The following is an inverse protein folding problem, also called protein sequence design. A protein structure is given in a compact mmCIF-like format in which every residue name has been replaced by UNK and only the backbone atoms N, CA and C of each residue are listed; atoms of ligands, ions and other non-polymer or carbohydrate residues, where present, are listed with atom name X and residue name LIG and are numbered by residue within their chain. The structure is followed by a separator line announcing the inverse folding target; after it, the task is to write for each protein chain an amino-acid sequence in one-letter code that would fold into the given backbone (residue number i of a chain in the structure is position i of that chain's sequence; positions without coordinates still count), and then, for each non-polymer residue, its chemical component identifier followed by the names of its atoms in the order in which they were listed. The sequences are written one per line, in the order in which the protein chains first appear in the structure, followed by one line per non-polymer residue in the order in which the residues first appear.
data_IF_691837764820
#
_entry.id   IF_691837764820
#
_cell.length_a   1.000
_cell.length_b   1.000
_cell.length_c   1.000
_cell.angle_alpha   90.00
_cell.angle_beta   90.00
_cell.angle_gamma   90.00
#
_symmetry.space_group_name_H-M   'P 1'
#
loop_
_entity.id
_entity.type
_entity.pdbx_description
1 polymer ?
#
# COMPACT_ATOMS: atom_id res chain seq x y z
N UNK A 1 21.92 40.52 -27.37
CA UNK A 1 21.36 39.59 -27.17
C UNK A 1 22.25 38.78 -26.26
N UNK A 2 23.03 39.23 -25.22
CA UNK A 2 24.04 39.12 -24.02
C UNK A 2 23.16 39.16 -22.76
N UNK A 3 22.44 39.54 -22.53
CA UNK A 3 22.09 39.91 -21.33
C UNK A 3 20.51 38.94 -20.62
N UNK A 4 20.74 37.84 -21.30
CA UNK A 4 19.59 36.67 -20.41
C UNK A 4 20.22 35.56 -19.84
N UNK A 5 21.72 35.78 -19.88
CA UNK A 5 22.97 34.91 -19.10
C UNK A 5 22.86 35.04 -17.71
N UNK A 6 22.80 36.77 -16.78
CA UNK A 6 23.22 37.27 -15.69
C UNK A 6 22.03 37.13 -14.78
N UNK A 7 21.00 36.14 -15.15
CA UNK A 7 20.46 35.78 -13.66
C UNK A 7 21.18 34.59 -13.42
N UNK A 8 22.30 34.33 -13.40
CA UNK A 8 22.56 33.29 -12.55
C UNK A 8 22.50 33.36 -10.88
N UNK A 9 21.48 31.98 -10.55
CA UNK A 9 20.44 31.90 -9.14
C UNK A 9 22.41 31.66 -8.51
N UNK A 10 22.49 32.96 -7.79
CA UNK A 10 23.52 32.90 -6.50
C UNK A 10 22.65 32.63 -5.49
N UNK A 11 23.28 30.98 -5.15
CA UNK A 11 22.56 30.70 -3.98
C UNK A 11 23.28 31.93 -2.55
N UNK A 12 22.74 32.58 -2.16
CA UNK A 12 23.10 33.39 -1.82
C UNK A 12 22.46 32.74 -0.04
N UNK A 13 24.17 32.38 0.47
CA UNK A 13 24.29 31.98 1.77
C UNK A 13 24.07 32.93 2.38
N UNK A 14 22.79 33.30 2.78
CA UNK A 14 22.68 34.57 3.88
C UNK A 14 23.69 33.93 5.00
N UNK A 15 24.56 34.88 5.73
CA UNK A 15 25.40 34.51 7.19
C UNK A 15 24.39 33.99 7.82
N UNK A 16 24.42 33.45 9.10
CA UNK A 16 23.70 32.65 9.42
C UNK A 16 24.10 33.53 10.46
N UNK A 17 22.95 34.77 11.54
CA UNK A 17 22.41 34.68 12.14
C UNK A 17 21.76 33.18 13.21
N UNK A 18 22.26 33.15 14.42
CA UNK A 18 21.90 31.86 15.06
C UNK A 18 20.29 31.60 14.86
N UNK A 19 20.26 30.66 14.57
CA UNK A 19 19.23 30.09 14.49
C UNK A 19 19.21 28.10 14.57
N UNK A 20 19.12 27.52 15.38
CA UNK A 20 18.87 26.34 15.14
C UNK A 20 19.26 25.60 14.26
N UNK A 21 20.44 25.05 13.72
CA UNK A 21 21.04 24.53 13.08
C UNK A 21 20.05 23.08 12.11
N UNK A 22 19.80 24.04 10.80
CA UNK A 22 19.05 23.40 10.05
C UNK A 22 18.94 22.22 9.85
N UNK A 23 18.64 21.10 9.96
CA UNK A 23 18.81 19.99 9.10
C UNK A 23 19.04 19.44 7.74
N UNK A 24 20.12 18.79 7.54
CA UNK A 24 20.74 18.28 6.00
C UNK A 24 19.17 18.31 5.26
N UNK A 25 19.21 18.31 3.49
CA UNK A 25 17.90 18.40 2.89
C UNK A 25 17.49 16.89 2.93
N UNK A 26 18.36 16.10 2.64
CA UNK A 26 17.45 14.57 2.30
C UNK A 26 17.14 14.16 4.34
N UNK A 27 17.61 14.40 5.39
CA UNK A 27 17.47 14.14 6.53
C UNK A 27 15.79 14.68 7.04
N UNK A 28 15.65 15.78 6.11
CA UNK A 28 14.42 16.68 6.72
C UNK A 28 13.12 15.99 6.00
N UNK A 29 12.12 16.27 7.38
CA UNK A 29 10.85 15.57 7.06
C UNK A 29 9.73 16.17 6.12
N UNK A 30 9.07 15.53 5.29
CA UNK A 30 8.45 15.91 3.95
C UNK A 30 7.73 17.65 3.61
N UNK A 31 6.94 18.26 5.34
CA UNK A 31 6.53 19.51 5.46
C UNK A 31 8.22 20.58 5.17
N UNK A 32 9.03 19.92 5.41
CA UNK A 32 9.78 21.00 6.07
C UNK A 32 10.69 20.85 4.41
N UNK A 33 11.21 20.05 4.09
CA UNK A 33 11.42 19.71 1.97
C UNK A 33 10.93 20.51 1.63
N UNK A 34 9.82 20.97 1.52
CA UNK A 34 8.13 21.59 0.47
C UNK A 34 8.63 22.99 0.88
N UNK A 35 8.94 23.91 2.26
CA UNK A 35 8.95 24.56 2.55
C UNK A 35 10.32 25.47 2.36
N UNK A 36 11.39 24.56 2.40
CA UNK A 36 12.92 24.57 1.82
C UNK A 36 12.88 24.90 -0.03
N UNK A 37 11.80 24.25 -0.51
CA UNK A 37 12.17 24.82 -1.92
C UNK A 37 11.08 25.47 -2.84
N UNK A 38 10.36 25.80 -1.83
CA UNK A 38 9.10 27.10 -1.90
C UNK A 38 9.75 27.94 -2.75
N UNK A 39 10.87 28.47 -2.68
CA UNK A 39 11.32 29.78 -3.17
C UNK A 39 12.04 29.78 -4.87
N UNK A 40 12.12 27.89 -5.17
CA UNK A 40 12.62 26.98 -5.98
C UNK A 40 11.37 27.33 -6.81
N UNK A 41 10.17 26.62 -6.39
CA UNK A 41 8.85 26.63 -7.16
C UNK A 41 8.14 27.75 -7.64
N UNK A 42 8.25 28.78 -6.99
CA UNK A 42 7.45 29.76 -7.49
C UNK A 42 8.45 30.99 -7.98
N UNK A 43 9.35 31.20 -7.86
CA UNK A 43 10.09 31.72 -9.10
C UNK A 43 11.09 30.85 -10.26
N UNK A 44 10.39 29.50 -10.77
CA UNK A 44 11.55 28.78 -11.68
C UNK A 44 10.10 28.37 -12.48
N UNK A 45 10.54 28.43 -13.56
CA UNK A 45 9.24 27.42 -14.45
C UNK A 45 9.48 25.64 -14.89
N UNK A 46 8.32 25.57 -14.16
CA UNK A 46 7.95 23.54 -14.21
C UNK A 46 9.03 23.10 -15.40
N UNK A 47 9.42 23.56 -16.67
CA UNK A 47 9.65 23.11 -18.13
C UNK A 47 11.20 22.93 -17.48
N UNK A 48 11.97 24.12 -16.96
CA UNK A 48 13.36 23.96 -16.54
C UNK A 48 13.57 23.07 -15.13
N UNK A 49 12.85 23.03 -14.27
CA UNK A 49 12.69 21.61 -13.14
C UNK A 49 12.83 20.52 -13.82
N UNK A 50 12.12 20.44 -14.52
CA UNK A 50 11.94 18.53 -15.55
C UNK A 50 13.08 18.66 -15.64
N UNK A 51 13.79 19.80 -16.97
CA UNK A 51 14.72 19.30 -17.80
C UNK A 51 15.98 19.12 -16.96
N UNK A 52 15.99 19.83 -15.28
CA UNK A 52 17.30 20.09 -14.36
C UNK A 52 17.06 18.68 -14.12
N UNK A 53 15.96 17.86 -13.72
CA UNK A 53 15.50 17.04 -12.84
C UNK A 53 16.36 15.73 -13.96
N UNK A 54 16.18 15.65 -14.96
CA UNK A 54 16.80 15.18 -16.50
C UNK A 54 17.96 14.68 -16.55
N UNK A 55 18.52 15.98 -16.49
CA UNK A 55 20.04 16.03 -16.30
C UNK A 55 20.71 15.67 -15.41
N UNK A 56 20.26 15.72 -13.85
CA UNK A 56 20.25 15.44 -12.46
C UNK A 56 20.29 13.67 -12.42
N UNK A 57 19.38 13.16 -14.02
CA UNK A 57 19.14 11.47 -13.20
C UNK A 57 19.98 10.60 -14.44
N UNK A 58 20.55 11.55 -15.36
CA UNK A 58 21.47 10.90 -16.50
C UNK A 58 21.96 9.62 -15.95
N UNK A 59 22.07 8.36 -16.61
CA UNK A 59 22.59 7.30 -16.36
C UNK A 59 21.73 6.56 -15.65
N UNK A 60 20.70 6.94 -14.51
CA UNK A 60 19.66 6.32 -13.85
C UNK A 60 18.46 5.77 -14.87
N UNK A 61 18.24 4.59 -14.23
CA UNK A 61 16.80 3.42 -14.94
C UNK A 61 15.52 5.21 -15.23
N UNK A 62 15.55 5.64 -14.02
CA UNK A 62 14.74 6.67 -13.99
C UNK A 62 14.91 7.86 -14.78
N UNK A 63 15.61 8.40 -15.41
CA UNK A 63 15.82 9.18 -16.67
C UNK A 63 14.86 8.76 -17.90
N UNK A 64 15.23 6.97 -18.00
CA UNK A 64 13.83 6.68 -19.28
C UNK A 64 12.72 7.37 -19.09
N UNK A 65 12.30 6.96 -17.82
CA UNK A 65 10.83 7.09 -17.61
C UNK A 65 10.12 9.05 -17.10
N UNK A 66 11.41 9.46 -16.81
CA UNK A 66 10.63 10.76 -17.16
C UNK A 66 10.82 11.58 -18.13
N UNK A 67 12.14 10.97 -19.11
CA UNK A 67 12.21 11.75 -20.53
C UNK A 67 10.97 11.69 -20.99
N UNK A 68 10.41 10.00 -21.31
CA UNK A 68 9.25 9.79 -21.89
C UNK A 68 8.07 10.46 -21.48
N UNK A 69 7.96 10.80 -19.99
CA UNK A 69 6.38 11.67 -19.67
C UNK A 69 6.54 12.92 -19.84
N UNK A 70 7.70 13.36 -19.90
CA UNK A 70 8.23 15.01 -20.52
C UNK A 70 7.74 15.35 -21.84
N UNK A 71 8.70 14.65 -22.73
CA UNK A 71 9.24 15.19 -24.25
C UNK A 71 7.75 13.86 -24.90
N UNK A 72 8.06 12.46 -25.17
CA UNK A 72 7.30 11.93 -25.83
C UNK A 72 5.68 12.28 -26.00
N UNK A 73 4.78 11.98 -25.11
CA UNK A 73 3.51 12.23 -24.73
C UNK A 73 2.36 12.17 -23.32
N UNK A 74 2.00 13.19 -23.18
CA UNK A 74 1.24 12.44 -21.55
C UNK A 74 0.19 11.66 -21.54
N UNK A 75 -0.01 10.95 -22.76
CA UNK A 75 -0.63 9.65 -23.11
C UNK A 75 0.33 8.45 -22.41
N UNK A 76 1.55 8.57 -22.02
CA UNK A 76 2.33 7.75 -21.44
C UNK A 76 1.95 7.43 -20.32
N UNK A 77 1.56 8.75 -19.88
CA UNK A 77 1.54 8.61 -17.88
C UNK A 77 0.25 8.02 -17.76
N UNK A 78 -0.52 8.24 -18.75
CA UNK A 78 -1.77 7.44 -18.42
C UNK A 78 -1.72 5.71 -18.96
N UNK A 79 -0.79 5.44 -19.49
CA UNK A 79 -0.51 3.98 -19.67
C UNK A 79 0.43 3.65 -18.87
N UNK A 80 1.47 4.10 -18.57
CA UNK A 80 2.19 3.96 -17.07
C UNK A 80 1.27 3.41 -15.79
N UNK A 81 0.28 4.39 -15.60
CA UNK A 81 -0.50 4.51 -14.26
C UNK A 81 -1.62 3.19 -14.81
N UNK A 82 -2.14 2.83 -16.08
CA UNK A 82 -2.96 2.01 -16.02
C UNK A 82 -1.94 0.31 -15.57
N UNK A 83 -1.18 0.44 -16.15
CA UNK A 83 -0.18 -0.77 -16.44
C UNK A 83 0.41 -0.82 -14.49
N UNK A 84 0.47 0.01 -13.87
CA UNK A 84 0.81 -0.21 -12.31
C UNK A 84 -0.60 -0.38 -12.18
N UNK A 85 -1.45 -0.10 -11.45
CA UNK A 85 -2.85 -0.12 -11.68
C UNK A 85 -3.32 -1.97 -12.23
N UNK A 86 -2.95 -2.30 -13.12
CA UNK A 86 -3.21 -3.57 -13.29
C UNK A 86 -1.84 -4.42 -13.20
N UNK A 87 -0.67 -4.48 -12.56
CA UNK A 87 0.24 -5.26 -11.99
C UNK A 87 -0.51 -6.05 -10.67
N UNK A 88 0.14 -7.23 -10.79
CA UNK A 88 -0.78 -8.12 -9.82
C UNK A 88 0.16 -7.61 -8.64
N UNK A 89 -0.14 -6.93 -7.74
CA UNK A 89 0.24 -6.40 -6.05
C UNK A 89 -0.05 -8.28 -6.07
N UNK A 90 1.37 -8.15 -5.20
CA UNK A 90 1.27 -10.05 -4.75
C UNK A 90 0.34 -10.09 -3.97
N UNK A 91 -0.05 -11.36 -4.33
CA UNK A 91 -1.74 -11.24 -4.36
C UNK A 91 -1.64 -11.68 -2.51
N UNK A 92 -1.93 -11.16 -1.89
CA UNK A 92 -2.44 -11.53 -0.67
C UNK A 92 -3.14 -12.39 -0.12
N UNK A 93 -2.36 -13.42 0.44
CA UNK A 93 -4.12 -14.85 1.11
C UNK A 93 -4.88 -13.90 1.13
N UNK A 94 -5.86 -14.20 0.60
CA UNK A 94 -7.47 -14.86 1.10
C UNK A 94 -7.72 -14.95 2.30
N UNK A 95 -8.93 -14.21 2.91
CA UNK A 95 -9.20 -14.04 4.16
C UNK A 95 -9.26 -15.48 4.79
N UNK A 96 -9.76 -16.29 3.93
CA UNK A 96 -9.93 -18.59 4.30
C UNK A 96 -8.22 -18.82 4.39
N UNK A 97 -7.32 -18.20 3.27
CA UNK A 97 -6.22 -19.08 2.93
C UNK A 97 -5.00 -18.80 4.42
N UNK A 98 -4.72 -17.34 4.97
CA UNK A 98 -4.77 -16.88 6.14
C UNK A 98 -5.35 -17.32 7.28
N UNK A 99 -6.11 -17.90 7.56
CA UNK A 99 -6.82 -18.97 8.38
C UNK A 99 -6.05 -20.50 8.54
N UNK A 100 -5.88 -21.02 7.40
CA UNK A 100 -5.59 -22.20 7.23
C UNK A 100 -4.52 -22.01 7.92
N UNK A 101 -3.55 -21.23 7.29
CA UNK A 101 -2.10 -20.99 7.26
C UNK A 101 -1.75 -21.21 9.26
N UNK A 102 -2.56 -20.00 9.66
CA UNK A 102 -2.43 -19.85 10.91
C UNK A 102 -3.25 -20.99 11.69
N UNK A 103 -3.78 -22.24 11.27
CA UNK A 103 -4.21 -23.13 12.23
C UNK A 103 -3.55 -24.36 11.40
N UNK A 104 -2.35 -24.77 10.46
CA UNK A 104 -1.76 -25.46 10.46
C UNK A 104 -0.44 -25.53 11.26
N UNK A 105 -0.20 -24.09 10.98
CA UNK A 105 1.43 -24.01 11.33
C UNK A 105 1.59 -23.27 13.15
N UNK A 106 0.07 -23.71 13.51
CA UNK A 106 0.21 -23.47 15.08
C UNK A 106 0.65 -21.68 15.54
N UNK A 107 0.27 -20.99 14.32
CA UNK A 107 0.26 -19.59 14.81
C UNK A 107 0.08 -19.31 16.33
N UNK A 108 0.53 -18.80 17.07
CA UNK A 108 -0.20 -17.46 18.24
C UNK A 108 0.06 -16.32 17.59
N UNK A 109 -1.28 -15.63 18.54
CA UNK A 109 -1.39 -14.31 18.14
C UNK A 109 -0.49 -13.39 18.54
N UNK A 110 0.40 -13.47 19.01
CA UNK A 110 2.03 -12.70 19.24
C UNK A 110 2.72 -12.87 17.88
N UNK A 111 2.64 -14.39 17.43
CA UNK A 111 3.80 -14.72 16.02
C UNK A 111 3.18 -13.78 15.24
N UNK A 112 2.03 -13.56 14.73
CA UNK A 112 0.77 -13.37 13.74
C UNK A 112 1.81 -12.07 12.84
N UNK A 113 1.54 -10.88 14.04
CA UNK A 113 2.47 -9.67 13.86
C UNK A 113 3.88 -9.72 12.98
N UNK A 114 4.43 -10.60 13.58
CA UNK A 114 6.39 -10.62 13.28
C UNK A 114 5.85 -11.04 11.73
N UNK A 115 5.33 -12.54 11.36
CA UNK A 115 5.13 -12.75 10.22
C UNK A 115 4.59 -12.24 9.12
N UNK A 116 3.86 -11.51 9.53
CA UNK A 116 3.03 -10.36 8.53
C UNK A 116 3.88 -8.65 8.46
N UNK A 117 5.41 -9.11 8.75
CA UNK A 117 6.64 -7.96 8.64
C UNK A 117 5.91 -8.04 7.13
N UNK A 118 5.73 -9.02 6.68
CA UNK A 118 5.82 -8.99 5.04
C UNK A 118 4.08 -8.51 4.54
N UNK A 119 3.77 -7.06 4.63
CA UNK A 119 2.85 -6.77 4.79
C UNK A 119 1.68 -6.82 3.12
N UNK A 120 2.78 -7.36 2.08
CA UNK A 120 1.85 -7.89 0.89
C UNK A 120 1.47 -9.34 0.91
N UNK A 121 1.47 -10.06 1.79
CA UNK A 121 1.63 -11.74 1.64
C UNK A 121 0.18 -11.91 2.78
N UNK A 122 0.15 -11.78 3.99
CA UNK A 122 -0.40 -11.67 5.07
C UNK A 122 -2.04 -10.29 5.19
N UNK A 123 -3.19 -10.77 5.59
CA UNK A 123 -4.21 -9.49 5.52
C UNK A 123 -3.92 -9.26 7.01
N UNK A 124 -4.34 -8.43 7.52
CA UNK A 124 -4.56 -7.93 8.82
C UNK A 124 -5.23 -8.61 10.02
N UNK A 125 -4.97 -8.74 11.20
CA UNK A 125 -5.13 -9.53 12.39
C UNK A 125 -6.84 -9.46 12.38
N UNK A 126 -7.29 -8.00 12.07
CA UNK A 126 -8.65 -8.06 12.58
C UNK A 126 -9.64 -8.74 10.83
N UNK A 127 -8.91 -9.20 9.72
CA UNK A 127 -9.73 -9.58 8.95
C UNK A 127 -9.63 -10.86 9.32
N UNK A 128 -8.19 -11.63 9.69
CA UNK A 128 -8.50 -13.13 10.17
C UNK A 128 -8.95 -13.20 11.49
N UNK A 129 -9.51 -12.44 12.11
CA UNK A 129 -10.42 -12.53 13.61
C UNK A 129 -11.96 -11.89 12.82
N UNK A 130 -12.27 -11.79 12.08
CA UNK A 130 -13.62 -11.81 11.62
C UNK A 130 -14.03 -12.99 10.89
N UNK A 131 -13.09 -13.80 9.60
CA UNK A 131 -13.49 -14.91 9.35
C UNK A 131 -13.31 -16.12 10.53
N UNK A 132 -12.58 -15.93 11.44
CA UNK A 132 -12.67 -16.98 12.96
C UNK A 132 -14.03 -16.94 12.99
N UNK A 133 -14.51 -15.89 13.60
CA UNK A 133 -15.91 -15.29 13.89
C UNK A 133 -16.77 -15.88 13.05
N UNK A 134 -16.92 -15.38 11.79
CA UNK A 134 -17.89 -16.18 10.51
C UNK A 134 -17.60 -18.07 10.77
N UNK A 135 -16.94 -18.76 11.26
CA UNK A 135 -16.71 -19.82 11.67
C UNK A 135 -17.64 -20.87 12.90
N UNK A 136 -17.95 -19.48 13.77
CA UNK A 136 -18.53 -20.01 14.71
C UNK A 136 -20.05 -19.85 14.55
N UNK A 137 -21.12 -20.63 15.00
CA UNK A 137 -22.51 -20.81 15.20
C UNK A 137 -22.72 -19.75 16.04
N UNK A 138 -24.15 -19.26 16.12
CA UNK A 138 -24.55 -18.67 16.79
C UNK A 138 -24.76 -17.99 18.48
N UNK A 139 -24.09 -17.32 18.77
CA UNK A 139 -23.36 -16.71 20.55
C UNK A 139 -24.82 -17.64 21.21
N UNK A 140 -26.24 -17.44 21.04
CA UNK A 140 -27.13 -18.21 21.12
C UNK A 140 -27.03 -19.49 21.63
N UNK A 141 -26.82 -20.08 20.40
CA UNK A 141 -26.91 -21.40 20.35
C UNK A 141 -25.92 -22.14 21.00
N UNK A 142 -24.71 -21.33 21.82
CA UNK A 142 -23.29 -22.29 22.24
C UNK A 142 -23.69 -21.60 24.28
N UNK A 143 -23.80 -22.92 24.60
CA UNK A 143 -23.54 -22.61 26.36
C UNK A 143 -22.30 -23.30 27.11
N UNK A 144 -21.45 -22.58 27.32
CA UNK A 144 -20.17 -22.97 28.24
C UNK A 144 -20.66 -22.40 29.83
N UNK A 145 -20.31 -23.57 30.55
CA UNK A 145 -20.38 -23.71 31.60
C UNK A 145 -18.84 -24.18 32.61
N UNK A 146 -18.61 -24.25 33.01
CA UNK A 146 -16.98 -24.27 34.22
C UNK A 146 -16.97 -25.88 34.24
N UNK A 147 -17.81 -26.69 33.79
CA UNK A 147 -17.42 -28.26 33.55
C UNK A 147 -17.68 -28.57 31.89
N UNK A 148 -18.43 -28.09 31.26
CA UNK A 148 -18.62 -28.31 29.93
C UNK A 148 -19.19 -27.31 28.44
N UNK A 149 -19.09 -27.71 27.31
CA UNK A 149 -19.40 -26.86 26.65
C UNK A 149 -20.41 -27.08 25.57
N UNK A 150 -21.32 -26.88 25.39
CA UNK A 150 -22.92 -27.62 24.46
C UNK A 150 -23.27 -26.70 23.45
N UNK A 151 -23.62 -27.37 22.06
CA UNK A 151 -24.12 -26.75 21.41
C UNK A 151 -25.28 -27.21 20.97
N UNK A 152 -26.46 -26.91 20.27
CA UNK A 152 -27.42 -27.64 19.62
C UNK A 152 -27.55 -28.18 18.65
N UNK A 153 -27.55 -29.25 18.46
CA UNK A 153 -26.73 -30.09 17.15
C UNK A 153 -27.89 -29.17 16.01
N UNK A 154 -29.17 -28.67 16.04
CA UNK A 154 -29.42 -28.01 14.98
C UNK A 154 -29.07 -26.79 14.39
N UNK A 155 -28.57 -26.39 15.68
CA UNK A 155 -28.05 -25.15 14.99
C UNK A 155 -26.31 -25.31 14.58
N UNK A 156 -25.42 -26.13 14.90
CA UNK A 156 -24.69 -26.82 14.13
C UNK A 156 -24.69 -27.28 12.76
N UNK A 157 -26.03 -27.90 12.83
CA UNK A 157 -26.34 -28.32 11.11
C UNK A 157 -26.11 -27.46 10.36
N UNK A 158 -27.26 -26.30 10.88
CA UNK A 158 -27.63 -25.03 9.54
C UNK A 158 -26.32 -24.78 9.55
N UNK A 159 -25.67 -24.31 10.66
CA UNK A 159 -24.53 -23.25 9.87
C UNK A 159 -23.26 -24.30 9.21
N UNK A 160 -22.77 -25.42 9.33
CA UNK A 160 -22.88 -26.00 8.39
C UNK A 160 -22.96 -25.66 7.41
N UNK A 161 -24.00 -26.47 7.04
CA UNK A 161 -25.15 -26.10 5.85
C UNK A 161 -24.99 -25.18 4.42
N UNK A 162 -24.72 -23.71 5.53
CA UNK A 162 -24.49 -22.11 5.18
C UNK A 162 -23.58 -21.87 4.81
N UNK A 163 -22.47 -22.20 5.45
CA UNK A 163 -21.00 -22.40 5.28
C UNK A 163 -20.55 -23.31 4.15
N UNK A 164 -21.38 -24.19 4.07
CA UNK A 164 -21.23 -25.40 2.44
C UNK A 164 -21.61 -24.38 1.43
N UNK A 165 -23.13 -24.38 1.61
CA UNK A 165 -23.66 -23.02 0.34
C UNK A 165 -22.41 -21.94 0.26
N UNK A 166 -22.04 -21.01 1.08
CA UNK A 166 -21.44 -19.86 0.53
C UNK A 166 -20.16 -19.90 -0.20
N UNK A 167 -19.46 -21.56 -0.12
CA UNK A 167 -18.43 -21.60 -0.92
C UNK A 167 -19.04 -22.20 -2.22
N UNK A 168 -20.14 -23.08 -2.47
CA UNK A 168 -20.49 -23.58 -3.79
C UNK A 168 -20.77 -22.60 -4.64
N UNK A 169 -22.03 -21.23 -3.94
CA UNK A 169 -22.38 -20.34 -4.76
C UNK A 169 -21.83 -20.14 -5.91
N UNK A 170 -20.52 -19.36 -5.71
CA UNK A 170 -19.58 -18.54 -6.45
C UNK A 170 -18.93 -19.75 -7.34
N UNK A 171 -18.55 -20.82 -7.04
CA UNK A 171 -18.62 -21.69 -8.71
C UNK A 171 -19.36 -22.13 -9.39
N UNK A 172 -20.89 -22.50 -8.52
CA UNK A 172 -21.99 -22.57 -9.39
C UNK A 172 -22.35 -21.44 -10.54
N UNK A 173 -21.92 -19.80 -9.64
CA UNK A 173 -21.57 -18.71 -10.76
C UNK A 173 -21.34 -18.75 -11.98
N UNK A 174 -19.98 -19.49 -11.49
CA UNK A 174 -18.89 -19.42 -12.44
C UNK A 174 -19.01 -20.37 -13.77
N UNK A 175 -19.30 -21.43 -13.59
CA UNK A 175 -19.83 -22.45 -14.34
C UNK A 175 -21.25 -22.42 -15.36
N UNK A 176 -22.12 -21.34 -15.09
CA UNK A 176 -23.18 -21.19 -15.46
C UNK A 176 -22.91 -20.01 -16.80
N UNK A 177 -21.67 -19.87 -17.18
CA UNK A 177 -21.35 -18.71 -18.01
C UNK A 177 -21.18 -19.37 -19.58
N UNK A 178 -21.27 -20.20 -19.93
CA UNK A 178 -21.56 -21.39 -20.86
C UNK A 178 -22.63 -21.51 -21.49
#
# INVERSE_FOLDING_TARGET
MVEYINNCISYRSKKSDKKRGGRQFHVSSDRRKRLKTEQLRNNTFVTILSYATEIGLRGSHAFKVLHEITNTSPKHVSKYRAAYKKSPRQATYVRGNAIAVLVDTKLSRHQYPIIRSTPEKFPSYKIVQAAKKECYPRLENIKITSTCAEVSLQSLLNHTLERFLSIVEPVKSSLKTD
#
